data_IF_483750208068
#
_entry.id   IF_483750208068
#
_cell.length_a   1.000
_cell.length_b   1.000
_cell.length_c   1.000
_cell.angle_alpha   90.00
_cell.angle_beta   90.00
_cell.angle_gamma   90.00
#
_symmetry.space_group_name_H-M   'P 1'
#
loop_
_entity.id
_entity.type
_entity.pdbx_description
1 polymer ?
#
# COMPACT_ATOMS: atom_id res chain seq x y z
N UNK A 1 36.96 -12.69 64.84
CA UNK A 1 36.95 -12.14 63.85
C UNK A 1 36.18 -12.76 62.84
N UNK A 2 35.04 -11.64 62.59
CA UNK A 2 33.54 -12.26 62.17
C UNK A 2 33.67 -11.88 60.43
N UNK A 3 34.18 -13.18 59.52
CA UNK A 3 34.44 -12.27 57.88
C UNK A 3 33.09 -12.35 57.34
N UNK A 4 32.70 -11.23 56.95
CA UNK A 4 31.28 -10.71 56.32
C UNK A 4 31.94 -11.21 54.69
N UNK A 5 30.92 -12.14 54.31
CA UNK A 5 31.20 -12.72 52.73
C UNK A 5 29.74 -11.26 52.06
N UNK A 6 30.79 -10.57 51.56
CA UNK A 6 29.31 -9.86 50.40
C UNK A 6 29.52 -10.28 49.26
N UNK A 7 27.82 -10.97 48.92
CA UNK A 7 27.10 -11.54 47.82
C UNK A 7 27.20 -10.15 46.90
N UNK A 8 27.86 -9.49 45.80
CA UNK A 8 27.30 -8.81 44.93
C UNK A 8 26.20 -9.55 43.84
N UNK A 9 25.18 -9.48 43.92
CA UNK A 9 23.83 -9.79 43.20
C UNK A 9 24.18 -8.80 41.54
N UNK A 10 24.40 -10.14 40.63
CA UNK A 10 24.46 -9.18 39.11
C UNK A 10 23.01 -9.04 38.94
N UNK A 11 22.37 -8.41 38.85
CA UNK A 11 21.30 -8.02 37.79
C UNK A 11 21.72 -7.91 36.10
N UNK A 12 22.24 -9.03 35.72
CA UNK A 12 21.82 -9.06 34.52
C UNK A 12 20.38 -8.48 34.21
N UNK A 13 20.51 -7.24 33.56
CA UNK A 13 19.29 -6.62 32.89
C UNK A 13 19.42 -7.09 31.27
N UNK A 14 18.43 -7.80 31.05
CA UNK A 14 18.62 -8.31 29.60
C UNK A 14 17.47 -7.36 28.48
N UNK A 15 18.31 -6.50 28.06
CA UNK A 15 17.61 -5.88 26.89
C UNK A 15 17.11 -6.75 26.09
N UNK A 16 15.92 -6.60 25.58
CA UNK A 16 15.19 -7.66 24.54
C UNK A 16 15.07 -6.64 23.70
N UNK A 17 16.11 -6.47 22.87
CA UNK A 17 16.41 -5.81 21.34
C UNK A 17 14.52 -6.26 20.90
N UNK A 18 13.33 -5.74 20.66
CA UNK A 18 12.70 -6.09 19.44
C UNK A 18 12.81 -5.43 18.33
N UNK A 19 12.95 -6.72 17.38
CA UNK A 19 13.49 -6.23 16.32
C UNK A 19 12.02 -6.12 15.90
N UNK A 20 11.53 -4.59 14.93
CA UNK A 20 10.26 -4.50 14.65
C UNK A 20 10.08 -5.93 13.15
N UNK A 21 9.17 -6.46 13.60
CA UNK A 21 8.84 -7.40 12.44
C UNK A 21 8.23 -6.69 11.27
N UNK A 22 9.71 -7.26 10.24
CA UNK A 22 8.61 -6.63 8.44
C UNK A 22 8.17 -7.40 8.09
N UNK A 23 6.08 -6.42 8.30
CA UNK A 23 5.43 -7.57 7.16
C UNK A 23 5.16 -6.68 5.75
N UNK A 24 5.88 -5.70 5.29
CA UNK A 24 5.78 -5.63 3.86
C UNK A 24 5.62 -6.97 3.01
N UNK A 25 4.54 -6.33 1.86
CA UNK A 25 4.36 -7.31 1.14
C UNK A 25 2.95 -7.32 0.34
N UNK A 26 2.64 -7.83 -0.54
CA UNK A 26 1.41 -7.99 -1.04
C UNK A 26 0.38 -9.77 0.18
N UNK A 27 -0.63 -9.55 0.65
CA UNK A 27 -1.28 -10.61 0.80
C UNK A 27 -2.82 -10.64 0.55
N UNK A 28 -3.60 -11.74 -0.08
CA UNK A 28 -4.56 -12.28 -0.29
C UNK A 28 -5.18 -13.37 0.51
N UNK A 29 -6.46 -13.26 0.93
CA UNK A 29 -7.64 -13.81 1.59
C UNK A 29 -8.56 -14.29 0.47
N UNK A 30 -8.99 -15.14 0.66
CA UNK A 30 -10.65 -15.29 -0.46
C UNK A 30 -11.84 -16.01 0.79
N UNK A 31 -12.94 -14.77 0.86
CA UNK A 31 -13.99 -15.23 2.06
C UNK A 31 -15.26 -14.87 1.28
N UNK A 32 -15.97 -15.85 1.40
CA UNK A 32 -17.32 -15.45 0.97
C UNK A 32 -17.53 -15.27 -1.00
N UNK A 33 -16.29 -15.62 -1.42
CA UNK A 33 -16.63 -15.26 -3.09
C UNK A 33 -16.22 -14.03 -3.02
N UNK A 34 -15.14 -13.56 -1.85
CA UNK A 34 -14.76 -12.23 -2.44
C UNK A 34 -13.45 -12.28 -1.98
N UNK A 35 -12.22 -11.71 -3.25
CA UNK A 35 -10.86 -11.48 -2.86
C UNK A 35 -10.60 -10.51 -1.91
N UNK A 36 -9.60 -10.37 -0.86
CA UNK A 36 -9.51 -9.50 0.12
C UNK A 36 -7.62 -9.28 -0.01
N UNK A 37 -7.62 -8.32 -1.02
CA UNK A 37 -6.03 -7.90 -1.03
C UNK A 37 -5.32 -6.88 0.20
N UNK A 38 -4.68 -6.85 0.81
CA UNK A 38 -3.96 -5.87 1.75
C UNK A 38 -2.24 -5.89 0.97
N UNK A 39 -2.20 -4.43 0.29
CA UNK A 39 -1.07 -4.37 0.35
C UNK A 39 0.04 -3.31 1.46
N UNK A 40 1.36 -3.74 1.82
CA UNK A 40 1.46 -3.03 2.72
C UNK A 40 3.24 -3.14 2.16
N UNK A 41 3.71 -1.17 2.19
CA UNK A 41 4.53 -1.21 1.51
C UNK A 41 5.10 0.21 2.10
N UNK A 42 6.30 1.15 2.79
CA UNK A 42 6.66 2.24 3.41
C UNK A 42 5.91 3.18 4.47
N UNK A 43 5.43 2.05 5.36
CA UNK A 43 4.56 2.74 6.24
C UNK A 43 3.19 2.79 5.89
N UNK A 44 2.66 2.09 5.11
CA UNK A 44 1.11 2.66 4.57
C UNK A 44 0.46 1.43 3.89
N UNK A 45 -0.73 1.33 4.26
CA UNK A 45 -1.41 -0.12 3.99
C UNK A 45 -2.91 0.31 3.76
N UNK A 46 -2.64 -0.99 2.43
CA UNK A 46 -4.28 -0.88 2.01
C UNK A 46 -5.29 -1.93 2.10
N UNK A 47 -6.51 -2.05 2.05
CA UNK A 47 -6.92 -3.38 1.76
C UNK A 47 -8.39 -3.18 1.15
N UNK A 48 -8.13 -3.86 -0.09
CA UNK A 48 -9.57 -3.98 -1.01
C UNK A 48 -10.00 -5.17 -1.03
N UNK A 49 -11.17 -4.99 -1.13
CA UNK A 49 -12.00 -6.23 -1.75
C UNK A 49 -12.64 -5.85 -2.83
N UNK A 50 -12.93 -7.12 -3.56
CA UNK A 50 -13.27 -7.36 -4.82
C UNK A 50 -13.53 -8.77 -5.76
N UNK A 51 -14.75 -9.19 -6.43
CA UNK A 51 -14.95 -10.09 -6.74
C UNK A 51 -14.31 -10.16 -8.10
N UNK A 52 -15.12 -11.30 -9.10
CA UNK A 52 -13.99 -11.60 -10.12
C UNK A 52 -14.38 -10.44 -11.14
N UNK A 53 -15.21 -10.13 -11.14
CA UNK A 53 -15.97 -8.74 -12.09
C UNK A 53 -16.05 -7.33 -11.44
N UNK A 54 -16.40 -7.42 -9.84
CA UNK A 54 -16.19 -6.27 -9.36
C UNK A 54 -16.42 -5.55 -8.32
N UNK A 55 -15.60 -4.26 -7.98
CA UNK A 55 -15.26 -3.99 -6.97
C UNK A 55 -16.27 -3.60 -6.13
N UNK A 56 -15.67 -3.75 -4.93
CA UNK A 56 -16.38 -4.22 -3.25
C UNK A 56 -16.49 -3.10 -2.50
N UNK A 57 -14.91 -2.58 -2.42
CA UNK A 57 -14.75 -1.21 -1.53
C UNK A 57 -12.89 -1.37 -1.02
N UNK A 58 -12.94 -0.14 -0.49
CA UNK A 58 -11.39 -0.30 0.03
C UNK A 58 -10.99 0.25 1.12
N UNK A 59 -10.19 0.31 1.58
CA UNK A 59 -9.51 1.31 2.72
C UNK A 59 -8.23 1.18 3.47
N UNK A 60 -7.91 2.60 3.94
CA UNK A 60 -6.39 2.33 4.52
C UNK A 60 -5.67 4.14 4.62
N UNK A 61 -4.33 3.58 5.13
CA UNK A 61 -3.83 4.91 5.53
C UNK A 61 -2.24 4.38 5.95
N UNK A 62 -1.73 5.20 7.04
CA UNK A 62 -0.41 4.97 7.33
C UNK A 62 -0.54 3.94 8.29
N UNK A 63 0.49 3.05 8.81
CA UNK A 63 0.63 2.12 9.85
C UNK A 63 1.88 1.83 10.74
N UNK A 64 1.74 1.42 12.34
CA UNK A 64 2.70 1.41 12.51
C UNK A 64 2.42 -0.32 13.64
N UNK A 65 3.43 -1.37 13.50
CA UNK A 65 3.40 -2.28 14.42
C UNK A 65 4.05 -2.65 16.00
N UNK A 66 3.00 -2.50 16.73
CA UNK A 66 3.35 -2.37 17.84
C UNK A 66 2.77 -3.42 19.20
N UNK A 67 3.39 -4.13 19.77
CA UNK A 67 3.09 -5.32 20.30
C UNK A 67 1.76 -6.15 20.09
N UNK A 68 1.54 -6.41 18.63
CA UNK A 68 1.00 -7.59 18.30
C UNK A 68 0.13 -6.62 17.94
N UNK A 69 -0.03 -5.65 17.40
CA UNK A 69 -1.31 -4.70 17.11
C UNK A 69 -0.58 -3.94 15.85
N UNK A 70 -1.73 -3.86 14.69
CA UNK A 70 -1.35 -3.11 13.74
C UNK A 70 -2.34 -2.20 13.75
N UNK A 71 -1.38 -0.86 13.95
CA UNK A 71 -2.40 0.38 14.32
C UNK A 71 -2.46 1.22 13.19
N UNK A 72 -3.76 1.40 12.33
CA UNK A 72 -3.53 2.19 11.61
C UNK A 72 -4.37 3.82 11.32
N UNK A 73 -3.71 4.78 11.13
CA UNK A 73 -4.25 5.87 10.78
C UNK A 73 -5.30 6.08 9.89
N UNK A 74 -6.69 6.26 9.94
CA UNK A 74 -7.17 5.69 8.19
C UNK A 74 -6.87 6.73 7.74
N UNK A 75 -6.77 6.87 6.37
CA UNK A 75 -6.80 8.46 5.48
C UNK A 75 -7.98 8.08 4.33
N UNK A 76 -8.58 7.23 4.02
CA UNK A 76 -9.65 6.96 3.12
C UNK A 76 -10.38 5.46 3.69
N UNK A 77 -11.49 5.36 3.55
CA UNK A 77 -12.51 4.25 3.59
C UNK A 77 -13.76 4.77 2.93
N UNK A 78 -13.94 3.55 1.61
CA UNK A 78 -14.83 4.46 0.63
C UNK A 78 -16.14 3.66 0.79
N UNK A 79 -16.66 2.93 2.19
CA UNK A 79 -17.57 2.47 2.35
C UNK A 79 -17.98 3.31 3.81
N UNK A 80 -17.22 3.93 4.69
CA UNK A 80 -17.71 4.10 6.15
C UNK A 80 -16.41 5.83 6.11
N UNK A 81 -16.81 6.49 4.75
CA UNK A 81 -15.54 7.96 4.89
C UNK A 81 -15.80 8.73 6.75
N UNK A 82 -16.63 8.21 7.36
CA UNK A 82 -16.33 8.51 9.15
C UNK A 82 -15.42 8.07 9.65
N UNK A 83 -14.85 7.54 9.08
CA UNK A 83 -13.34 6.37 9.79
C UNK A 83 -12.09 7.49 9.28
N UNK A 84 -12.11 8.16 8.24
CA UNK A 84 -11.39 8.95 8.04
C UNK A 84 -10.57 9.27 9.18
N UNK A 85 -9.74 9.53 9.78
CA UNK A 85 -8.81 10.27 10.14
C UNK A 85 -9.17 9.98 12.02
N UNK A 86 -9.74 9.12 12.44
CA UNK A 86 -9.53 7.69 13.26
C UNK A 86 -8.43 6.89 13.06
N UNK A 87 -8.30 6.56 14.24
CA UNK A 87 -7.05 5.28 14.72
C UNK A 87 -7.91 3.66 14.82
N UNK A 88 -7.30 3.11 14.53
CA UNK A 88 -7.88 1.79 14.39
C UNK A 88 -6.67 0.71 15.14
N UNK A 89 -7.16 -0.24 15.77
CA UNK A 89 -6.19 -1.02 16.32
C UNK A 89 -6.67 -2.58 16.11
N UNK A 90 -6.01 -3.76 15.43
CA UNK A 90 -5.98 -4.31 15.00
C UNK A 90 -4.97 -5.63 15.74
N UNK A 91 -5.69 -6.38 16.50
CA UNK A 91 -4.86 -7.45 17.00
C UNK A 91 -4.33 -7.82 15.71
N UNK A 92 -3.03 -8.77 15.73
CA UNK A 92 -2.59 -9.50 14.89
C UNK A 92 -1.42 -10.55 15.03
N UNK A 93 -1.69 -11.43 14.22
CA UNK A 93 -0.87 -12.41 14.38
C UNK A 93 0.40 -12.41 13.13
N UNK A 94 1.40 -12.56 13.53
CA UNK A 94 2.36 -13.11 11.79
C UNK A 94 2.78 -14.07 12.10
N UNK A 95 3.23 -14.78 11.23
CA UNK A 95 3.62 -16.42 11.21
C UNK A 95 3.47 -16.87 9.58
N UNK A 96 5.23 -16.75 9.86
CA UNK A 96 6.19 -16.94 8.07
C UNK A 96 5.40 -15.76 7.07
N UNK A 97 4.91 -16.43 6.55
CA UNK A 97 4.48 -15.83 5.21
C UNK A 97 2.62 -15.99 5.14
N UNK A 98 1.97 -15.95 6.15
CA UNK A 98 0.78 -15.33 6.34
C UNK A 98 0.34 -14.18 7.32
N UNK A 99 -0.32 -13.44 7.54
CA UNK A 99 -1.41 -12.97 8.70
C UNK A 99 -3.04 -12.89 8.98
N UNK A 100 -2.91 -12.96 10.03
CA UNK A 100 -4.21 -13.13 10.64
C UNK A 100 -4.89 -11.63 11.30
N UNK A 101 -5.74 -11.26 11.03
CA UNK A 101 -6.37 -9.87 11.12
C UNK A 101 -7.95 -10.11 11.79
N UNK A 102 -8.47 -10.12 12.56
CA UNK A 102 -9.69 -10.18 13.09
C UNK A 102 -10.09 -12.06 12.59
N UNK A 103 -10.07 -13.11 13.04
CA UNK A 103 -9.85 -13.82 12.14
C UNK A 103 -9.75 -14.20 11.45
N UNK A 104 -9.43 -13.27 10.47
CA UNK A 104 -9.01 -14.03 8.84
C UNK A 104 -7.63 -13.71 8.40
N UNK A 105 -7.14 -15.41 7.59
CA UNK A 105 -5.59 -15.49 7.31
C UNK A 105 -5.69 -14.88 5.84
N UNK A 106 -4.68 -14.17 5.96
CA UNK A 106 -4.40 -13.51 4.79
C UNK A 106 -2.74 -14.13 4.50
N UNK A 107 -2.56 -14.97 3.29
CA UNK A 107 -1.87 -15.62 2.80
C UNK A 107 -0.62 -14.85 2.04
N UNK A 108 0.58 -14.44 2.17
CA UNK A 108 1.55 -13.43 1.64
C UNK A 108 2.08 -14.06 0.36
N UNK A 109 1.76 -13.27 -0.73
CA UNK A 109 1.77 -13.61 -2.29
C UNK A 109 3.53 -13.89 -2.24
N UNK A 110 3.86 -14.58 -3.35
CA UNK A 110 5.48 -14.72 -3.63
C UNK A 110 5.98 -13.30 -3.89
N UNK A 111 7.06 -13.52 -3.28
CA UNK A 111 7.66 -12.14 -3.49
C UNK A 111 8.45 -12.08 -4.97
N UNK A 112 8.32 -10.69 -5.06
CA UNK A 112 8.65 -10.48 -6.48
C UNK A 112 9.05 -9.01 -6.92
N UNK A 113 10.44 -8.75 -5.89
CA UNK A 113 10.59 -7.55 -6.21
C UNK A 113 11.10 -6.54 -7.09
N UNK A 114 10.83 -5.56 -7.78
CA UNK A 114 11.00 -4.54 -8.90
C UNK A 114 10.95 -3.42 -8.06
N UNK A 115 11.89 -2.73 -9.70
CA UNK A 115 12.21 -0.82 -9.28
C UNK A 115 11.47 -0.34 -8.68
N UNK A 116 10.14 -0.66 -9.15
CA UNK A 116 8.91 0.26 -8.77
C UNK A 116 8.58 -0.04 -7.21
N UNK A 117 8.91 -1.11 -6.46
CA UNK A 117 8.04 -1.25 -5.52
C UNK A 117 8.06 -0.29 -4.36
N UNK A 118 7.06 -0.08 -3.66
CA UNK A 118 6.89 1.06 -2.35
C UNK A 118 5.72 2.08 -2.51
N UNK A 119 5.76 3.37 -1.48
CA UNK A 119 4.80 4.08 -1.97
C UNK A 119 5.42 5.25 -2.65
N UNK A 120 5.00 5.38 -3.79
CA UNK A 120 4.20 6.92 -4.50
C UNK A 120 3.26 7.76 -4.50
N UNK A 121 3.81 9.54 -4.77
CA UNK A 121 2.51 9.87 -5.19
C UNK A 121 3.37 10.83 -6.22
N UNK A 122 1.74 11.04 -6.84
CA UNK A 122 2.16 11.85 -8.32
C UNK A 122 2.08 13.35 -8.06
N UNK A 123 3.32 13.65 -8.54
CA UNK A 123 4.15 15.53 -8.65
C UNK A 123 4.12 16.36 -9.44
N UNK A 124 3.24 15.67 -10.49
CA UNK A 124 3.70 16.07 -12.12
C UNK A 124 2.77 16.05 -13.51
N UNK A 125 2.32 16.01 -13.77
CA UNK A 125 1.84 15.84 -15.01
C UNK A 125 1.99 16.57 -16.53
N UNK A 126 1.54 15.97 -17.70
CA UNK A 126 1.47 16.95 -19.18
C UNK A 126 0.42 17.35 -19.28
N UNK A 127 0.17 18.56 -19.36
CA UNK A 127 -1.09 19.06 -20.37
C UNK A 127 -0.73 19.78 -21.33
N UNK A 128 -1.23 19.91 -22.15
CA UNK A 128 -1.19 20.23 -23.19
C UNK A 128 0.57 20.62 -23.57
N UNK A 129 1.05 19.48 -23.46
CA UNK A 129 2.30 19.22 -23.57
C UNK A 129 2.96 20.46 -22.85
N UNK A 130 2.70 21.27 -21.95
CA UNK A 130 3.29 21.73 -20.49
C UNK A 130 3.42 20.82 -19.19
N UNK A 131 4.50 20.71 -18.62
CA UNK A 131 4.76 20.17 -17.55
C UNK A 131 3.70 20.98 -16.57
N UNK A 132 2.74 20.47 -15.60
CA UNK A 132 2.57 21.60 -14.12
C UNK A 132 2.39 20.37 -13.25
N UNK A 133 3.93 20.82 -12.20
CA UNK A 133 3.38 20.41 -11.17
C UNK A 133 2.60 20.52 -10.39
N UNK A 134 1.96 19.17 -9.89
CA UNK A 134 1.32 19.24 -8.85
C UNK A 134 2.19 19.41 -7.00
N UNK A 135 1.46 20.22 -6.27
CA UNK A 135 1.53 21.04 -5.31
C UNK A 135 1.05 19.74 -4.01
N UNK A 136 2.04 19.31 -2.74
CA UNK A 136 1.87 18.86 -1.82
C UNK A 136 0.36 19.40 -1.70
N UNK A 137 -0.23 18.50 -0.99
CA UNK A 137 -1.50 19.22 -0.31
C UNK A 137 -2.33 17.91 0.49
N UNK A 138 -3.64 18.24 1.09
CA UNK A 138 -4.09 17.22 1.59
C UNK A 138 -4.99 15.98 0.56
N UNK A 139 -5.36 16.74 -0.29
CA UNK A 139 -5.85 15.91 -2.31
C UNK A 139 -4.26 15.19 -2.37
N UNK A 140 -4.77 14.11 -2.70
CA UNK A 140 -3.76 13.92 -3.28
C UNK A 140 -3.99 12.11 -4.13
N UNK A 141 -2.98 11.39 -4.94
CA UNK A 141 -3.00 10.46 -5.46
C UNK A 141 -2.07 10.24 -5.54
N UNK A 142 -2.05 9.00 -4.77
CA UNK A 142 -0.83 7.95 -4.56
C UNK A 142 -1.24 6.36 -5.19
N UNK A 143 0.15 5.80 -5.45
CA UNK A 143 0.33 4.56 -6.05
C UNK A 143 0.97 3.46 -4.97
N UNK A 144 0.43 2.32 -4.27
CA UNK A 144 1.16 1.46 -3.90
C UNK A 144 2.15 0.20 -4.87
N UNK A 145 3.12 0.15 -4.67
CA UNK A 145 3.32 -1.16 -5.56
C UNK A 145 3.80 -2.06 -4.52
N UNK A 146 4.01 -3.31 -4.27
CA UNK A 146 4.83 -4.46 -3.49
C UNK A 146 4.96 -5.86 -4.10
N UNK A 147 5.49 -6.64 -4.35
CA UNK A 147 5.69 -8.19 -4.79
C UNK A 147 4.75 -8.27 -6.22
N UNK A 148 4.80 -7.79 -6.77
CA UNK A 148 3.78 -7.61 -8.30
C UNK A 148 2.71 -7.32 -8.36
N UNK A 149 1.98 -6.77 -7.01
CA UNK A 149 0.76 -6.06 -6.80
C UNK A 149 0.58 -4.34 -6.90
N UNK A 150 -0.57 -3.77 -7.31
CA UNK A 150 0.08 -2.49 -7.26
C UNK A 150 -1.82 -1.73 -6.95
N UNK A 151 -2.16 -0.49 -6.29
CA UNK A 151 -3.06 -0.02 -6.04
C UNK A 151 -2.58 1.22 -6.50
N UNK A 152 -3.20 2.04 -7.07
CA UNK A 152 -3.52 3.81 -7.07
C UNK A 152 -4.79 3.83 -6.18
N UNK A 153 -4.66 5.29 -5.43
CA UNK A 153 -6.09 6.00 -4.70
C UNK A 153 -5.49 7.21 -4.85
N UNK A 154 -7.02 7.74 -5.30
CA UNK A 154 -7.17 9.55 -5.22
C UNK A 154 -8.24 9.78 -4.21
N UNK A 155 -7.13 10.56 -3.59
CA UNK A 155 -8.09 10.77 -2.07
C UNK A 155 -7.75 12.25 -1.52
N UNK A 156 -8.76 12.93 -0.82
CA UNK A 156 -8.47 13.83 0.29
C UNK A 156 -8.62 13.83 1.28
N UNK A 157 -8.25 13.36 2.36
CA UNK A 157 -8.67 13.24 3.77
C UNK A 157 -8.95 14.27 4.57
N UNK A 158 -8.86 15.24 4.31
CA UNK A 158 -9.16 16.62 5.19
C UNK A 158 -10.85 16.69 5.05
N UNK A 159 -11.23 16.51 3.75
CA UNK A 159 -12.21 16.42 3.67
C UNK A 159 -12.87 14.91 3.63
N UNK A 160 -12.20 14.10 3.98
CA UNK A 160 -13.08 12.46 4.25
C UNK A 160 -13.12 12.21 2.55
N UNK A 161 -12.89 12.45 1.64
CA UNK A 161 -13.11 12.56 0.11
C UNK A 161 -12.27 11.47 -0.51
N UNK A 162 -12.97 10.77 -1.20
CA UNK A 162 -12.38 9.57 -2.05
C UNK A 162 -12.68 9.14 -3.22
N UNK A 163 -12.23 9.71 -4.36
CA UNK A 163 -12.62 10.17 -6.03
C UNK A 163 -11.92 8.78 -6.84
N UNK A 164 -11.81 7.73 -5.94
CA UNK A 164 -11.31 6.77 -7.09
C UNK A 164 -10.13 5.95 -6.52
N UNK A 165 -10.33 4.49 -6.95
CA UNK A 165 -8.71 3.80 -6.93
C UNK A 165 -9.58 2.62 -8.32
N UNK A 166 -7.89 2.00 -8.65
CA UNK A 166 -7.69 1.04 -9.34
C UNK A 166 -6.48 0.08 -8.75
N UNK A 167 -6.33 -1.08 -8.95
CA UNK A 167 -5.30 -1.66 -8.87
C UNK A 167 -5.39 -3.32 -9.49
N UNK A 168 -4.03 -4.21 -9.28
CA UNK A 168 -4.17 -5.53 -9.89
C UNK A 168 -2.97 -5.79 -9.75
N UNK A 169 -2.10 -6.92 -10.91
CA UNK A 169 -0.89 -7.15 -10.76
C UNK A 169 -0.04 -6.40 -12.01
N UNK A 170 1.18 -5.63 -11.01
CA UNK A 170 2.02 -5.28 -12.36
C UNK A 170 3.43 -5.91 -12.51
N UNK A 171 4.14 -6.22 -14.11
CA UNK A 171 5.42 -5.78 -13.59
C UNK A 171 5.84 -4.71 -14.16
N UNK A 172 7.39 -4.26 -13.78
CA UNK A 172 7.95 -3.22 -14.79
C UNK A 172 9.96 -4.07 -14.69
N UNK A 173 9.86 -4.12 -16.13
CA UNK A 173 11.00 -4.34 -16.44
C UNK A 173 12.09 -3.93 -17.94
N UNK A 174 12.99 -3.65 -17.76
CA UNK A 174 13.85 -2.93 -19.13
C UNK A 174 12.79 -1.67 -19.55
N UNK A 175 12.63 -0.88 -18.79
CA UNK A 175 11.77 0.89 -19.34
C UNK A 175 10.16 0.28 -19.43
N UNK A 176 9.64 -0.73 -19.27
CA UNK A 176 7.84 -1.00 -19.33
C UNK A 176 7.72 -1.32 -18.26
N UNK A 177 6.37 -0.86 -18.38
CA UNK A 177 5.23 -0.85 -16.90
C UNK A 177 3.83 -1.18 -17.59
N UNK A 178 3.61 -2.64 -17.16
CA UNK A 178 2.82 -3.07 -17.34
C UNK A 178 1.68 -3.70 -15.83
N UNK A 179 0.15 -2.97 -15.90
CA UNK A 179 -0.93 -3.33 -15.20
C UNK A 179 -1.73 -4.32 -15.84
N UNK A 180 -2.23 -4.81 -14.84
CA UNK A 180 -3.04 -5.95 -15.06
C UNK A 180 -4.17 -5.73 -14.17
N UNK A 181 -5.12 -5.15 -14.38
CA UNK A 181 -6.37 -4.74 -13.75
C UNK A 181 -7.45 -5.91 -13.07
N UNK A 182 -7.40 -5.98 -11.51
CA UNK A 182 -8.22 -6.87 -10.83
C UNK A 182 -9.49 -6.23 -10.61
N UNK A 183 -9.05 -4.51 -10.25
CA UNK A 183 -10.66 -4.29 -9.77
C UNK A 183 -10.43 -2.87 -10.12
N UNK A 184 -11.87 -1.87 -10.60
CA UNK A 184 -11.38 -0.68 -10.83
C UNK A 184 -12.94 0.18 -10.07
N UNK A 185 -13.10 0.96 -8.86
CA UNK A 185 -13.88 1.59 -8.33
C UNK A 185 -15.01 2.30 -9.38
N UNK A 186 -14.49 2.96 -10.62
CA UNK A 186 -15.64 3.52 -11.47
C UNK A 186 -15.97 2.96 -12.41
N UNK A 187 -15.40 1.62 -13.00
CA UNK A 187 -16.05 1.19 -13.80
C UNK A 187 -15.44 -0.23 -14.02
N UNK A 188 -15.94 -1.32 -13.49
CA UNK A 188 -16.31 -2.36 -13.73
C UNK A 188 -15.61 -3.34 -14.99
N UNK A 189 -16.27 -2.30 -16.02
CA UNK A 189 -16.04 -2.68 -17.11
C UNK A 189 -13.82 -3.03 -17.45
N UNK A 190 -13.09 -2.46 -16.65
CA UNK A 190 -12.10 -1.98 -16.98
C UNK A 190 -11.07 -3.41 -16.06
N UNK A 191 -12.22 -4.31 -15.43
CA UNK A 191 -11.55 -5.59 -15.17
C UNK A 191 -10.90 -6.21 -15.93
N UNK A 192 -9.73 -7.01 -15.94
CA UNK A 192 -9.35 -8.21 -16.92
C UNK A 192 -8.61 -7.23 -18.08
N UNK A 193 -8.62 -5.83 -17.81
CA UNK A 193 -7.70 -4.92 -19.14
C UNK A 193 -6.04 -5.34 -18.42
N UNK A 194 -5.19 -4.94 -19.76
CA UNK A 194 -4.11 -5.18 -19.43
C UNK A 194 -3.41 -3.52 -20.03
N UNK A 195 -2.84 -3.10 -19.17
CA UNK A 195 -2.05 -1.67 -19.74
C UNK A 195 -0.51 -1.50 -19.73
N UNK A 196 -0.18 -1.18 -21.01
CA UNK A 196 1.02 -1.06 -21.14
C UNK A 196 1.54 1.07 -21.17
N UNK A 197 3.10 0.90 -20.38
CA UNK A 197 3.20 2.30 -20.46
C UNK A 197 4.74 1.77 -20.46
N UNK A 198 5.24 3.12 -20.92
CA UNK A 198 6.69 3.62 -20.61
C UNK A 198 7.06 3.69 -18.65
N UNK A 199 7.93 3.28 -18.34
CA UNK A 199 8.26 3.60 -16.76
C UNK A 199 10.00 3.70 -16.88
N UNK A 200 10.49 4.55 -16.24
CA UNK A 200 11.65 5.60 -15.91
C UNK A 200 11.77 5.75 -14.89
N UNK A 201 13.13 5.41 -13.81
CA UNK A 201 13.43 6.36 -12.84
C UNK A 201 14.73 7.08 -13.16
N UNK A 202 14.48 8.20 -13.05
CA UNK A 202 15.82 8.97 -13.21
C UNK A 202 15.50 10.07 -11.98
N UNK A 203 16.21 10.80 -11.33
CA UNK A 203 16.57 11.49 -10.21
C UNK A 203 15.43 11.67 -8.71
N UNK A 204 15.44 10.05 -8.72
CA UNK A 204 14.42 9.28 -7.78
C UNK A 204 12.73 9.95 -8.06
N UNK A 205 12.45 10.24 -9.21
CA UNK A 205 11.44 10.58 -9.91
C UNK A 205 11.03 9.36 -10.59
N UNK A 206 9.91 8.76 -10.59
CA UNK A 206 9.47 8.01 -11.61
C UNK A 206 8.49 9.03 -12.63
N UNK A 207 9.18 8.57 -13.75
CA UNK A 207 8.37 9.03 -15.35
C UNK A 207 7.50 8.16 -15.88
N UNK A 208 6.06 8.26 -15.92
CA UNK A 208 5.14 7.23 -16.18
C UNK A 208 4.26 7.68 -17.27
N UNK A 209 4.82 7.14 -18.32
CA UNK A 209 3.82 7.55 -19.51
C UNK A 209 3.14 6.39 -20.88
N UNK A 210 2.17 6.62 -21.41
CA UNK A 210 1.54 6.01 -22.15
C UNK A 210 -0.04 6.27 -22.55
N UNK A 211 -0.82 5.43 -22.59
CA UNK A 211 -2.33 5.88 -22.87
C UNK A 211 -2.66 5.80 -21.54
N UNK A 212 -3.70 6.23 -21.15
CA UNK A 212 -4.87 5.79 -19.69
C UNK A 212 -5.68 4.70 -20.77
N UNK A 213 -6.48 4.24 -18.84
CA UNK A 213 -7.56 3.17 -19.50
C UNK A 213 -8.75 3.63 -20.28
N UNK A 214 -8.44 5.30 -20.41
CA UNK A 214 -9.81 5.40 -22.08
C UNK A 214 -9.30 5.95 -23.24
N UNK A 215 -8.06 5.75 -23.21
CA UNK A 215 -6.92 5.93 -24.24
C UNK A 215 -6.26 7.45 -24.90
N UNK A 216 -6.14 8.43 -23.38
CA UNK A 216 -6.17 9.45 -23.83
C UNK A 216 -4.39 9.50 -24.00
N UNK A 217 -3.28 10.40 -23.91
CA UNK A 217 -2.06 10.00 -23.64
C UNK A 217 -2.06 10.52 -22.11
N UNK A 218 -0.62 9.93 -21.58
CA UNK A 218 -0.56 10.42 -20.66
C UNK A 218 1.36 10.82 -20.48
N UNK A 219 1.29 11.61 -19.49
CA UNK A 219 2.72 11.58 -18.80
C UNK A 219 2.83 12.41 -17.70
N UNK A 220 2.93 11.71 -16.60
CA UNK A 220 3.03 11.85 -15.22
C UNK A 220 4.38 11.93 -14.46
N UNK A 221 4.73 12.38 -13.71
CA UNK A 221 6.18 12.36 -12.32
C UNK A 221 5.38 12.01 -10.85
N UNK A 222 5.72 10.71 -10.70
CA UNK A 222 5.78 9.81 -9.24
C UNK A 222 6.97 10.90 -8.53
N UNK A 223 7.22 10.85 -7.49
CA UNK A 223 7.83 10.40 -6.28
C UNK A 223 7.73 9.99 -5.39
N UNK A 224 8.78 9.05 -4.42
CA UNK A 224 8.30 8.22 -3.21
C UNK A 224 7.40 9.72 -2.21
N UNK A 225 6.50 8.95 -1.73
CA UNK A 225 5.84 9.73 -0.69
C UNK A 225 6.28 8.61 0.58
N UNK A 226 7.49 9.55 1.58
CA UNK A 226 7.87 9.04 2.76
C UNK A 226 8.00 10.12 3.75
#
# INVERSE_FOLDING_TARGET
>A
MRNIVLIILLFASSFTYSIAQNISGAYLANTNSENHLILIADGYITHSIYSEETYKGTQGGTYKLENNNLIVVCEFDDKTPNNVGETHYFPITIQNNKIVIEGVTFQKQAIKKQGLDGLWRITGRKVNDNMQTIQRGDRKTIKILVDGYFQWIAINPAEKGFYGTGGGKYTFANGSYQENILFFSRDNSRVGASLNFEGKIENNEWHHSGKSSKGDPIYELWSRDN
#
